data_IF_739947078440
#
_entry.id   IF_739947078440
#
_cell.length_a   1.000
_cell.length_b   1.000
_cell.length_c   1.000
_cell.angle_alpha   90.00
_cell.angle_beta   90.00
_cell.angle_gamma   90.00
#
_symmetry.space_group_name_H-M   'P 1'
#
loop_
_entity.id
_entity.type
_entity.pdbx_description
1 polymer ?
2 non-polymer ?
3 non-polymer ?
4 non-polymer ?
5 water ?
#
# COMPACT_ATOMS: atom_id res chain seq x y z
N UNK A 23 -24.63 -3.90 -15.24
CA UNK A 23 -24.14 -2.73 -14.54
C UNK A 23 -24.90 -2.39 -13.24
N UNK A 24 -24.22 -1.69 -12.36
CA UNK A 24 -24.80 -1.16 -11.15
C UNK A 24 -24.86 0.34 -11.32
N UNK A 25 -25.60 1.03 -10.47
CA UNK A 25 -25.61 2.48 -10.51
C UNK A 25 -24.17 2.95 -10.38
N UNK A 26 -23.51 2.46 -9.32
CA UNK A 26 -22.16 2.88 -8.94
C UNK A 26 -21.15 2.80 -10.08
N UNK A 27 -21.20 1.71 -10.85
CA UNK A 27 -20.32 1.54 -12.01
C UNK A 27 -20.60 2.58 -13.09
N UNK A 28 -21.88 2.77 -13.35
CA UNK A 28 -22.36 3.75 -14.31
C UNK A 28 -21.82 5.16 -13.97
N UNK A 29 -21.98 5.57 -12.71
CA UNK A 29 -21.53 6.89 -12.26
C UNK A 29 -20.03 7.04 -12.37
N UNK A 30 -19.31 5.98 -11.98
CA UNK A 30 -17.84 6.05 -11.96
C UNK A 30 -17.31 6.09 -13.40
N UNK A 31 -17.88 5.26 -14.27
CA UNK A 31 -17.43 5.21 -15.66
C UNK A 31 -17.69 6.55 -16.35
N UNK A 32 -18.80 7.20 -15.98
CA UNK A 32 -19.19 8.46 -16.61
C UNK A 32 -18.47 9.71 -16.06
N UNK A 33 -17.73 9.56 -14.97
CA UNK A 33 -17.16 10.75 -14.32
C UNK A 33 -15.87 11.28 -14.94
N UNK A 34 -15.65 12.59 -14.83
CA UNK A 34 -14.37 13.18 -15.22
C UNK A 34 -13.33 12.84 -14.17
N UNK A 35 -12.10 12.57 -14.60
CA UNK A 35 -11.04 12.24 -13.67
C UNK A 35 -10.13 13.45 -13.50
N UNK A 36 -10.24 14.14 -12.35
CA UNK A 36 -9.46 15.35 -12.11
C UNK A 36 -7.99 15.01 -12.16
N UNK A 37 -7.13 16.02 -12.23
CA UNK A 37 -5.71 15.75 -12.38
C UNK A 37 -5.07 15.28 -11.08
N UNK A 38 -3.84 14.79 -11.21
CA UNK A 38 -3.09 14.33 -10.06
C UNK A 38 -2.96 15.50 -9.10
N UNK A 39 -2.66 16.67 -9.65
CA UNK A 39 -2.41 17.86 -8.84
C UNK A 39 -3.68 18.29 -8.11
N UNK A 40 -4.80 18.29 -8.82
CA UNK A 40 -6.09 18.66 -8.22
C UNK A 40 -6.50 17.70 -7.09
N UNK A 41 -6.03 16.46 -7.18
CA UNK A 41 -6.42 15.40 -6.25
C UNK A 41 -5.42 15.24 -5.11
N UNK A 42 -4.24 15.86 -5.26
CA UNK A 42 -3.28 15.92 -4.17
C UNK A 42 -2.60 14.57 -3.91
N UNK A 43 -2.87 13.63 -4.80
CA UNK A 43 -2.38 12.28 -4.62
C UNK A 43 -0.87 12.18 -4.80
N UNK A 44 -0.21 13.29 -5.12
CA UNK A 44 1.26 13.33 -5.20
C UNK A 44 1.93 13.71 -3.88
N UNK A 45 1.13 14.13 -2.90
CA UNK A 45 1.67 14.58 -1.61
C UNK A 45 1.79 13.44 -0.61
N UNK A 46 2.97 13.31 0.00
CA UNK A 46 3.16 12.31 1.03
C UNK A 46 2.20 12.52 2.20
N UNK A 47 1.74 13.75 2.37
CA UNK A 47 0.90 14.14 3.50
C UNK A 47 -0.59 13.95 3.21
N UNK A 48 -0.86 13.36 2.05
CA UNK A 48 -2.22 13.08 1.62
C UNK A 48 -3.12 12.43 2.68
N UNK A 49 -4.40 12.79 2.65
CA UNK A 49 -5.37 12.21 3.57
C UNK A 49 -6.70 12.01 2.86
N UNK A 50 -7.42 10.97 3.27
CA UNK A 50 -8.62 10.58 2.55
C UNK A 50 -9.88 10.81 3.37
N UNK A 51 -9.74 11.37 4.57
CA UNK A 51 -10.90 11.48 5.48
C UNK A 51 -12.12 12.18 4.88
N UNK A 52 -11.88 13.20 4.06
CA UNK A 52 -12.96 14.03 3.54
C UNK A 52 -13.49 13.52 2.19
N UNK A 53 -12.91 12.43 1.70
CA UNK A 53 -13.25 11.86 0.40
C UNK A 53 -14.38 10.84 0.50
N UNK A 54 -15.29 10.87 -0.48
CA UNK A 54 -16.31 9.84 -0.66
C UNK A 54 -15.68 8.64 -1.35
N UNK A 55 -16.38 7.51 -1.34
CA UNK A 55 -15.90 6.32 -2.04
C UNK A 55 -15.64 6.62 -3.50
N UNK A 56 -16.60 7.28 -4.15
CA UNK A 56 -16.46 7.62 -5.56
C UNK A 56 -15.17 8.39 -5.80
N UNK A 57 -14.89 9.34 -4.91
CA UNK A 57 -13.70 10.15 -5.03
C UNK A 57 -12.41 9.35 -4.87
N UNK A 58 -12.44 8.33 -4.02
CA UNK A 58 -11.25 7.51 -3.86
C UNK A 58 -11.11 6.69 -5.14
N UNK A 59 -12.24 6.27 -5.68
CA UNK A 59 -12.25 5.55 -6.94
C UNK A 59 -11.59 6.36 -8.06
N UNK A 60 -11.90 7.64 -8.13
CA UNK A 60 -11.35 8.47 -9.19
C UNK A 60 -9.87 8.67 -8.98
N UNK A 61 -9.47 8.82 -7.72
CA UNK A 61 -8.07 8.97 -7.37
C UNK A 61 -7.28 7.78 -7.86
N UNK A 62 -7.91 6.61 -7.74
CA UNK A 62 -7.25 5.38 -8.10
C UNK A 62 -7.08 5.28 -9.62
N UNK A 63 -8.07 5.74 -10.37
CA UNK A 63 -7.93 5.77 -11.82
C UNK A 63 -6.79 6.68 -12.22
N UNK A 64 -6.73 7.82 -11.54
CA UNK A 64 -5.71 8.80 -11.84
C UNK A 64 -4.31 8.23 -11.60
N UNK A 65 -4.23 7.33 -10.62
CA UNK A 65 -2.96 6.70 -10.30
C UNK A 65 -2.51 5.80 -11.44
N UNK A 66 -3.42 4.96 -11.93
CA UNK A 66 -3.08 4.09 -13.06
C UNK A 66 -2.78 4.92 -14.29
N UNK A 67 -3.49 6.03 -14.45
CA UNK A 67 -3.29 6.88 -15.61
C UNK A 67 -1.92 7.58 -15.63
N UNK A 68 -1.55 8.26 -14.55
CA UNK A 68 -0.28 9.02 -14.51
C UNK A 68 0.96 8.15 -14.42
N UNK A 69 0.76 6.89 -14.04
CA UNK A 69 1.84 5.93 -14.06
C UNK A 69 2.01 5.29 -15.45
N UNK A 70 1.10 5.62 -16.36
CA UNK A 70 1.18 5.19 -17.76
C UNK A 70 0.70 3.78 -17.95
N UNK A 71 -0.10 3.31 -17.00
CA UNK A 71 -0.54 1.93 -16.97
C UNK A 71 -1.71 1.67 -17.91
N UNK A 72 -2.64 2.63 -17.99
CA UNK A 72 -3.74 2.50 -18.92
C UNK A 72 -3.20 2.48 -20.37
N UNK A 73 -2.28 3.38 -20.63
CA UNK A 73 -1.63 3.49 -21.93
C UNK A 73 -0.86 2.23 -22.33
N UNK A 74 0.20 1.94 -21.59
CA UNK A 74 1.11 0.86 -21.98
C UNK A 74 0.52 -0.55 -21.97
N UNK A 75 -0.69 -0.73 -21.43
CA UNK A 75 -1.28 -2.05 -21.31
C UNK A 75 -2.72 -2.05 -21.78
N UNK A 76 -3.08 -1.00 -22.50
CA UNK A 76 -4.36 -0.92 -23.19
C UNK A 76 -5.53 -1.36 -22.32
N UNK A 77 -5.68 -0.75 -21.16
CA UNK A 77 -6.82 -1.09 -20.33
C UNK A 77 -8.05 -0.33 -20.82
N UNK A 78 -9.17 -1.03 -20.90
CA UNK A 78 -10.44 -0.40 -21.22
C UNK A 78 -11.02 0.27 -19.98
N UNK A 79 -11.41 1.52 -20.13
CA UNK A 79 -11.94 2.34 -19.04
C UNK A 79 -12.97 1.59 -18.19
N UNK A 80 -13.91 0.92 -18.83
CA UNK A 80 -14.99 0.25 -18.12
C UNK A 80 -14.47 -0.92 -17.30
N UNK A 81 -13.40 -1.54 -17.79
CA UNK A 81 -12.83 -2.71 -17.14
C UNK A 81 -12.04 -2.30 -15.88
N UNK A 82 -11.18 -1.28 -16.03
CA UNK A 82 -10.52 -0.69 -14.87
C UNK A 82 -11.52 -0.27 -13.78
N UNK A 83 -12.55 0.49 -14.17
CA UNK A 83 -13.57 0.95 -13.21
C UNK A 83 -14.22 -0.21 -12.47
N UNK A 84 -14.56 -1.24 -13.21
CA UNK A 84 -15.27 -2.39 -12.64
C UNK A 84 -14.29 -3.10 -11.69
N UNK A 85 -13.02 -3.12 -12.09
CA UNK A 85 -12.00 -3.78 -11.30
C UNK A 85 -11.87 -3.11 -9.94
N UNK A 86 -11.77 -1.79 -9.97
CA UNK A 86 -11.63 -0.99 -8.77
C UNK A 86 -12.87 -1.13 -7.89
N UNK A 87 -14.04 -1.10 -8.51
CA UNK A 87 -15.25 -1.32 -7.72
C UNK A 87 -15.27 -2.71 -7.09
N UNK A 88 -14.73 -3.69 -7.80
CA UNK A 88 -14.65 -5.03 -7.26
C UNK A 88 -13.68 -5.06 -6.08
N UNK A 89 -12.52 -4.43 -6.24
CA UNK A 89 -11.55 -4.43 -5.15
C UNK A 89 -12.15 -3.78 -3.90
N UNK A 90 -12.75 -2.60 -4.07
CA UNK A 90 -13.36 -1.90 -2.95
C UNK A 90 -14.43 -2.74 -2.27
N UNK A 91 -15.27 -3.39 -3.08
CA UNK A 91 -16.35 -4.20 -2.55
C UNK A 91 -15.84 -5.35 -1.68
N UNK A 92 -14.64 -5.84 -1.96
CA UNK A 92 -14.13 -7.00 -1.23
C UNK A 92 -13.31 -6.67 0.00
N UNK A 93 -13.32 -5.42 0.42
CA UNK A 93 -12.86 -5.07 1.75
C UNK A 93 -14.09 -4.97 2.63
N UNK A 94 -13.91 -5.12 3.94
CA UNK A 94 -15.05 -5.03 4.86
C UNK A 94 -15.11 -3.66 5.56
N UNK A 95 -16.25 -2.99 5.43
CA UNK A 95 -16.45 -1.68 6.04
C UNK A 95 -16.48 -1.81 7.56
N UNK A 96 -17.03 -2.92 8.02
CA UNK A 96 -17.17 -3.23 9.43
C UNK A 96 -15.83 -3.41 10.20
N UNK A 97 -14.71 -3.39 9.48
CA UNK A 97 -13.40 -3.50 10.10
C UNK A 97 -12.77 -2.11 10.18
N UNK A 98 -12.47 -1.67 11.38
CA UNK A 98 -12.13 -0.27 11.65
C UNK A 98 -10.93 0.27 10.85
N UNK A 99 -9.86 -0.52 10.78
CA UNK A 99 -8.67 -0.05 10.08
C UNK A 99 -8.39 -0.80 8.78
N UNK A 100 -8.37 -2.12 8.84
CA UNK A 100 -8.05 -2.92 7.65
C UNK A 100 -9.22 -2.99 6.67
N UNK A 101 -9.40 -1.91 5.91
CA UNK A 101 -10.52 -1.80 5.00
C UNK A 101 -10.07 -1.07 3.72
N UNK A 102 -11.00 -0.79 2.83
CA UNK A 102 -10.63 -0.19 1.54
C UNK A 102 -9.81 1.08 1.71
N UNK A 103 -10.14 1.89 2.71
CA UNK A 103 -9.45 3.15 2.90
C UNK A 103 -7.96 2.95 3.16
N UNK A 104 -7.64 1.91 3.94
CA UNK A 104 -6.27 1.60 4.22
C UNK A 104 -5.55 1.14 2.95
N UNK A 105 -6.25 0.31 2.17
CA UNK A 105 -5.74 -0.20 0.91
C UNK A 105 -5.51 0.94 -0.05
N UNK A 106 -6.48 1.85 -0.09
CA UNK A 106 -6.40 3.03 -0.94
C UNK A 106 -5.22 3.94 -0.57
N UNK A 107 -5.01 4.13 0.73
CA UNK A 107 -3.89 4.91 1.23
C UNK A 107 -2.52 4.28 0.96
N UNK A 108 -2.45 2.97 1.10
CA UNK A 108 -1.24 2.24 0.72
C UNK A 108 -0.92 2.48 -0.75
N UNK A 109 -1.92 2.42 -1.63
CA UNK A 109 -1.66 2.70 -3.04
C UNK A 109 -1.26 4.16 -3.30
N UNK A 110 -1.90 5.10 -2.60
CA UNK A 110 -1.56 6.51 -2.78
C UNK A 110 -0.11 6.75 -2.35
N UNK A 111 0.29 6.09 -1.27
CA UNK A 111 1.68 6.21 -0.86
C UNK A 111 2.65 5.61 -1.89
N UNK A 112 2.27 4.50 -2.51
CA UNK A 112 3.09 3.92 -3.59
C UNK A 112 3.25 4.96 -4.71
N UNK A 113 2.13 5.54 -5.11
CA UNK A 113 2.12 6.54 -6.16
C UNK A 113 3.04 7.71 -5.83
N UNK A 114 2.91 8.22 -4.61
CA UNK A 114 3.71 9.37 -4.18
C UNK A 114 5.18 8.99 -4.17
N UNK A 115 5.50 7.79 -3.71
CA UNK A 115 6.88 7.33 -3.69
C UNK A 115 7.43 7.19 -5.09
N UNK A 116 6.58 6.81 -6.04
CA UNK A 116 7.04 6.62 -7.42
C UNK A 116 7.32 7.95 -8.11
N UNK A 117 6.40 8.91 -7.92
CA UNK A 117 6.48 10.23 -8.54
C UNK A 117 7.30 11.21 -7.68
N UNK A 118 6.69 11.80 -6.66
CA UNK A 118 7.44 12.70 -5.75
C UNK A 118 8.73 12.06 -5.21
N UNK A 119 8.68 10.77 -4.90
CA UNK A 119 9.85 10.04 -4.42
C UNK A 119 10.83 9.60 -5.51
N UNK A 120 10.47 9.81 -6.77
CA UNK A 120 11.37 9.55 -7.90
C UNK A 120 11.86 8.10 -8.01
N UNK A 121 11.05 7.16 -7.52
CA UNK A 121 11.40 5.74 -7.58
C UNK A 121 10.97 5.10 -8.91
N UNK A 122 10.01 5.74 -9.57
CA UNK A 122 9.53 5.31 -10.86
C UNK A 122 10.66 4.95 -11.83
N UNK A 123 11.69 5.80 -11.85
CA UNK A 123 12.79 5.64 -12.80
C UNK A 123 13.72 4.48 -12.44
N UNK A 124 13.55 3.94 -11.24
CA UNK A 124 14.36 2.81 -10.82
C UNK A 124 13.74 1.45 -11.16
N UNK A 125 12.53 1.47 -11.73
CA UNK A 125 11.75 0.25 -11.89
C UNK A 125 11.20 0.07 -13.31
N UNK A 126 10.81 -1.16 -13.65
CA UNK A 126 10.17 -1.40 -14.94
C UNK A 126 8.67 -1.16 -14.84
N UNK A 127 8.05 -0.97 -16.01
CA UNK A 127 6.61 -0.82 -16.11
C UNK A 127 5.87 -1.98 -15.46
N UNK A 128 6.38 -3.19 -15.62
CA UNK A 128 5.66 -4.36 -15.14
C UNK A 128 5.74 -4.41 -13.62
N UNK A 129 6.90 -4.02 -13.09
CA UNK A 129 7.08 -3.90 -11.64
C UNK A 129 6.13 -2.84 -11.07
N UNK A 130 5.99 -1.73 -11.77
CA UNK A 130 5.15 -0.63 -11.32
C UNK A 130 3.67 -1.04 -11.31
N UNK A 131 3.26 -1.66 -12.41
CA UNK A 131 1.91 -2.18 -12.57
C UNK A 131 1.57 -3.11 -11.41
N UNK A 132 2.53 -3.97 -11.08
CA UNK A 132 2.35 -5.01 -10.09
C UNK A 132 2.31 -4.45 -8.66
N UNK A 133 3.11 -3.42 -8.41
CA UNK A 133 3.11 -2.78 -7.10
C UNK A 133 1.81 -2.04 -6.80
N UNK A 134 1.25 -1.38 -7.81
CA UNK A 134 0.02 -0.63 -7.62
C UNK A 134 -1.09 -1.61 -7.30
N UNK A 135 -1.16 -2.69 -8.08
CA UNK A 135 -2.24 -3.64 -7.94
C UNK A 135 -2.11 -4.36 -6.61
N UNK A 136 -0.86 -4.67 -6.27
CA UNK A 136 -0.54 -5.32 -5.02
C UNK A 136 -0.91 -4.41 -3.83
N UNK A 137 -0.55 -3.14 -3.93
CA UNK A 137 -0.89 -2.18 -2.87
C UNK A 137 -2.40 -2.13 -2.63
N UNK A 138 -3.17 -2.06 -3.69
CA UNK A 138 -4.62 -2.00 -3.61
C UNK A 138 -5.23 -3.30 -3.10
N UNK A 139 -4.59 -4.41 -3.41
CA UNK A 139 -5.19 -5.70 -3.12
C UNK A 139 -4.64 -6.41 -1.89
N UNK A 140 -3.55 -5.90 -1.31
CA UNK A 140 -2.78 -6.64 -0.26
C UNK A 140 -3.48 -7.01 1.04
N UNK A 141 -4.64 -6.43 1.31
CA UNK A 141 -5.40 -6.77 2.52
C UNK A 141 -6.82 -7.22 2.17
N UNK A 142 -7.04 -7.66 0.94
CA UNK A 142 -8.39 -8.03 0.49
C UNK A 142 -9.09 -9.01 1.42
N UNK A 143 -10.34 -8.70 1.77
CA UNK A 143 -11.15 -9.55 2.63
C UNK A 143 -10.61 -9.75 4.05
N UNK A 144 -9.77 -8.82 4.50
CA UNK A 144 -9.29 -8.82 5.88
C UNK A 144 -10.46 -8.71 6.91
N UNK A 145 -10.39 -9.44 8.02
CA UNK A 145 -11.50 -9.45 8.96
C UNK A 145 -11.15 -8.82 10.31
N UNK A 146 -9.99 -8.18 10.38
CA UNK A 146 -9.53 -7.55 11.59
C UNK A 146 -8.51 -8.43 12.27
N UNK A 147 -7.46 -7.83 12.81
CA UNK A 147 -6.36 -8.56 13.43
C UNK A 147 -6.83 -9.56 14.49
N UNK A 148 -7.92 -9.24 15.15
CA UNK A 148 -8.54 -10.16 16.09
C UNK A 148 -9.18 -11.39 15.44
N UNK A 149 -10.18 -11.19 14.58
CA UNK A 149 -10.88 -12.31 13.93
C UNK A 149 -9.94 -13.40 13.36
N UNK A 150 -10.33 -14.66 13.61
CA UNK A 150 -9.46 -15.81 13.38
C UNK A 150 -10.04 -16.87 12.46
N UNK A 151 -10.44 -16.47 11.24
CA UNK A 151 -10.84 -17.43 10.22
C UNK A 151 -9.61 -17.98 9.48
N UNK A 152 -8.62 -18.43 10.25
CA UNK A 152 -7.41 -19.03 9.71
C UNK A 152 -7.53 -20.55 9.76
N UNK A 153 -8.67 -21.04 10.21
CA UNK A 153 -8.94 -22.46 10.23
C UNK A 153 -9.59 -22.94 8.94
N UNK A 154 -9.00 -23.95 8.31
CA UNK A 154 -7.78 -24.56 8.80
C UNK A 154 -6.90 -24.93 7.61
N UNK A 155 -6.15 -26.03 7.72
CA UNK A 155 -6.14 -26.85 8.92
C UNK A 155 -4.78 -26.84 9.59
N UNK A 156 -3.95 -25.86 9.21
CA UNK A 156 -2.62 -25.74 9.78
C UNK A 156 -1.62 -26.70 9.14
N UNK A 165 3.80 -19.50 8.91
CA UNK A 165 3.47 -19.23 7.51
C UNK A 165 2.61 -17.97 7.36
N UNK A 166 2.62 -17.39 6.15
CA UNK A 166 1.86 -16.17 5.85
C UNK A 166 0.44 -16.50 5.40
N UNK A 167 -0.34 -17.07 6.30
CA UNK A 167 -1.71 -17.52 6.03
C UNK A 167 -2.63 -16.43 5.48
N UNK A 168 -2.63 -15.27 6.13
CA UNK A 168 -3.48 -14.17 5.69
C UNK A 168 -3.11 -13.69 4.28
N UNK A 169 -1.82 -13.51 4.08
CA UNK A 169 -1.31 -12.90 2.87
C UNK A 169 -1.63 -13.80 1.66
N UNK A 170 -1.50 -15.11 1.85
CA UNK A 170 -1.85 -16.04 0.78
C UNK A 170 -3.32 -15.87 0.44
N UNK A 171 -4.14 -15.68 1.44
CA UNK A 171 -5.56 -15.50 1.21
C UNK A 171 -5.85 -14.15 0.52
N UNK A 172 -5.06 -13.12 0.84
CA UNK A 172 -5.27 -11.83 0.20
C UNK A 172 -4.92 -11.93 -1.26
N UNK A 173 -3.84 -12.65 -1.56
CA UNK A 173 -3.47 -12.87 -2.96
C UNK A 173 -4.46 -13.69 -3.77
N UNK A 174 -5.06 -14.70 -3.14
CA UNK A 174 -6.09 -15.50 -3.81
C UNK A 174 -7.25 -14.62 -4.20
N UNK A 175 -7.67 -13.79 -3.26
CA UNK A 175 -8.76 -12.86 -3.46
C UNK A 175 -8.42 -11.92 -4.63
N UNK A 176 -7.18 -11.44 -4.65
CA UNK A 176 -6.69 -10.59 -5.75
C UNK A 176 -6.74 -11.27 -7.13
N UNK A 177 -6.25 -12.50 -7.21
CA UNK A 177 -6.22 -13.25 -8.46
C UNK A 177 -7.66 -13.52 -8.92
N UNK A 178 -8.51 -13.91 -7.99
CA UNK A 178 -9.90 -14.15 -8.29
C UNK A 178 -10.49 -12.93 -9.01
N UNK A 179 -10.31 -11.75 -8.42
CA UNK A 179 -10.81 -10.52 -9.02
C UNK A 179 -10.19 -10.25 -10.39
N UNK A 180 -8.87 -10.37 -10.49
CA UNK A 180 -8.20 -10.14 -11.75
C UNK A 180 -8.71 -11.06 -12.86
N UNK A 181 -9.33 -12.18 -12.47
CA UNK A 181 -9.81 -13.17 -13.42
C UNK A 181 -11.31 -13.12 -13.65
N UNK A 182 -12.00 -12.24 -12.93
CA UNK A 182 -13.44 -12.12 -13.10
C UNK A 182 -13.82 -11.48 -14.44
N UNK A 183 -14.91 -11.98 -15.04
CA UNK A 183 -15.38 -11.43 -16.31
C UNK A 183 -15.64 -9.93 -16.17
N UNK A 184 -15.09 -9.15 -17.10
CA UNK A 184 -15.27 -7.73 -17.12
C UNK A 184 -14.25 -6.98 -16.30
N UNK A 185 -13.48 -7.72 -15.50
CA UNK A 185 -12.56 -7.10 -14.56
C UNK A 185 -11.10 -7.27 -14.93
N UNK A 186 -10.84 -7.91 -16.06
CA UNK A 186 -9.48 -8.33 -16.38
C UNK A 186 -8.57 -7.23 -16.90
N UNK A 187 -8.05 -6.43 -15.99
CA UNK A 187 -7.17 -5.32 -16.38
C UNK A 187 -5.82 -5.76 -16.94
N UNK A 188 -5.53 -7.06 -16.90
CA UNK A 188 -4.26 -7.54 -17.45
C UNK A 188 -4.42 -8.24 -18.81
N UNK A 189 -5.64 -8.23 -19.35
CA UNK A 189 -5.91 -8.92 -20.61
C UNK A 189 -4.94 -8.47 -21.70
N UNK A 190 -4.53 -7.21 -21.65
CA UNK A 190 -3.67 -6.65 -22.67
C UNK A 190 -2.20 -7.03 -22.59
N UNK A 191 -1.82 -7.79 -21.56
CA UNK A 191 -0.46 -8.32 -21.44
C UNK A 191 -0.30 -9.66 -22.17
N UNK A 192 0.83 -9.85 -22.85
CA UNK A 192 1.20 -11.18 -23.37
C UNK A 192 1.32 -12.22 -22.23
N UNK A 193 1.35 -13.52 -22.52
CA UNK A 193 1.50 -14.50 -21.42
C UNK A 193 2.78 -14.32 -20.62
N UNK A 194 3.87 -14.03 -21.31
CA UNK A 194 5.15 -13.80 -20.63
C UNK A 194 5.01 -12.66 -19.64
N UNK A 195 4.59 -11.51 -20.15
CA UNK A 195 4.38 -10.34 -19.30
C UNK A 195 3.47 -10.69 -18.14
N UNK A 196 2.43 -11.46 -18.44
CA UNK A 196 1.40 -11.75 -17.47
C UNK A 196 1.92 -12.61 -16.33
N UNK A 197 2.66 -13.66 -16.68
CA UNK A 197 3.22 -14.57 -15.70
C UNK A 197 4.17 -13.83 -14.74
N UNK A 198 5.05 -13.03 -15.32
CA UNK A 198 5.97 -12.17 -14.58
C UNK A 198 5.25 -11.21 -13.62
N UNK A 199 4.25 -10.51 -14.13
CA UNK A 199 3.49 -9.56 -13.31
C UNK A 199 2.79 -10.28 -12.16
N UNK A 200 2.22 -11.44 -12.44
CA UNK A 200 1.57 -12.23 -11.42
C UNK A 200 2.53 -12.65 -10.29
N UNK A 201 3.75 -13.00 -10.64
CA UNK A 201 4.70 -13.48 -9.66
C UNK A 201 5.10 -12.31 -8.78
N UNK A 202 5.39 -11.19 -9.41
CA UNK A 202 5.72 -9.97 -8.69
C UNK A 202 4.58 -9.54 -7.77
N UNK A 203 3.34 -9.61 -8.26
CA UNK A 203 2.21 -9.26 -7.42
C UNK A 203 2.16 -10.16 -6.19
N UNK A 204 2.30 -11.46 -6.42
CA UNK A 204 2.20 -12.43 -5.32
C UNK A 204 3.25 -12.14 -4.26
N UNK A 205 4.49 -11.92 -4.70
CA UNK A 205 5.61 -11.61 -3.81
C UNK A 205 5.36 -10.32 -3.04
N UNK A 206 4.79 -9.32 -3.71
CA UNK A 206 4.53 -8.03 -3.10
C UNK A 206 3.51 -8.18 -1.98
N UNK A 207 2.46 -8.95 -2.23
CA UNK A 207 1.43 -9.12 -1.21
C UNK A 207 1.93 -9.96 -0.04
N UNK A 208 2.84 -10.89 -0.31
CA UNK A 208 3.35 -11.73 0.76
C UNK A 208 4.32 -10.91 1.59
N UNK A 209 5.04 -10.02 0.91
CA UNK A 209 5.95 -9.11 1.56
C UNK A 209 5.29 -8.31 2.69
N UNK A 210 3.97 -8.08 2.62
CA UNK A 210 3.27 -7.26 3.62
C UNK A 210 3.05 -7.98 4.95
N UNK A 211 3.50 -9.23 5.00
CA UNK A 211 3.55 -9.97 6.25
C UNK A 211 4.74 -9.42 7.04
N UNK A 212 4.45 -8.79 8.16
CA UNK A 212 5.50 -8.17 8.92
C UNK A 212 6.56 -9.18 9.35
N UNK A 213 6.16 -10.42 9.55
CA UNK A 213 7.12 -11.47 9.87
C UNK A 213 8.13 -11.65 8.73
N UNK A 214 7.68 -11.60 7.48
CA UNK A 214 8.63 -11.65 6.37
C UNK A 214 9.53 -10.42 6.37
N UNK A 215 8.95 -9.26 6.62
CA UNK A 215 9.74 -8.02 6.62
C UNK A 215 10.91 -8.06 7.64
N UNK A 216 10.65 -8.60 8.83
CA UNK A 216 11.67 -8.70 9.87
C UNK A 216 12.79 -9.70 9.51
N UNK A 217 12.43 -10.81 8.87
CA UNK A 217 13.41 -11.80 8.47
C UNK A 217 14.29 -11.25 7.35
N UNK A 218 13.69 -10.49 6.44
CA UNK A 218 14.38 -10.09 5.22
C UNK A 218 15.17 -8.80 5.38
N UNK A 219 14.79 -7.95 6.34
CA UNK A 219 15.29 -6.58 6.35
C UNK A 219 16.78 -6.45 6.69
N UNK A 220 17.24 -7.33 7.58
CA UNK A 220 18.65 -7.39 7.93
C UNK A 220 19.55 -7.34 6.71
N UNK A 221 19.28 -8.22 5.76
CA UNK A 221 20.03 -8.23 4.51
C UNK A 221 19.98 -6.88 3.80
N UNK A 222 18.82 -6.25 3.81
CA UNK A 222 18.63 -4.97 3.12
C UNK A 222 19.45 -3.88 3.80
N UNK A 223 19.46 -3.93 5.12
CA UNK A 223 20.22 -2.97 5.92
C UNK A 223 21.72 -3.14 5.74
N UNK A 224 22.18 -4.40 5.72
CA UNK A 224 23.60 -4.69 5.49
C UNK A 224 24.09 -4.10 4.18
N UNK A 225 23.30 -4.31 3.13
CA UNK A 225 23.69 -3.87 1.81
C UNK A 225 23.85 -2.37 1.78
N UNK A 226 22.87 -1.67 2.33
CA UNK A 226 22.92 -0.22 2.36
C UNK A 226 24.16 0.31 3.13
N UNK A 227 24.43 -0.26 4.31
CA UNK A 227 25.54 0.25 5.11
C UNK A 227 26.91 -0.12 4.52
N UNK A 228 27.01 -1.30 3.93
CA UNK A 228 28.24 -1.70 3.24
C UNK A 228 28.34 -0.98 1.89
N UNK A 229 27.46 -0.01 1.67
CA UNK A 229 27.39 0.69 0.38
C UNK A 229 27.31 -0.25 -0.84
N UNK A 230 26.89 -1.49 -0.59
CA UNK A 230 26.81 -2.55 -1.61
C UNK A 230 25.51 -2.56 -2.44
N UNK A 231 24.49 -1.82 -2.01
CA UNK A 231 23.17 -1.94 -2.63
C UNK A 231 23.13 -1.69 -4.15
N UNK A 232 22.57 -2.66 -4.88
CA UNK A 232 22.52 -2.61 -6.34
C UNK A 232 21.20 -3.16 -6.89
N UNK A 233 20.36 -2.24 -7.40
CA UNK A 233 19.03 -2.59 -7.87
C UNK A 233 19.05 -3.43 -9.15
N UNK A 234 20.19 -3.46 -9.84
CA UNK A 234 20.29 -4.20 -11.09
C UNK A 234 20.44 -5.70 -10.86
N UNK A 235 20.75 -6.09 -9.63
CA UNK A 235 20.73 -7.50 -9.27
C UNK A 235 19.30 -7.95 -9.00
N UNK A 236 18.83 -8.97 -9.70
CA UNK A 236 17.45 -9.47 -9.57
C UNK A 236 17.06 -9.76 -8.12
N UNK A 237 17.98 -10.34 -7.37
CA UNK A 237 17.70 -10.70 -5.98
C UNK A 237 17.44 -9.46 -5.12
N UNK A 238 18.30 -8.45 -5.30
CA UNK A 238 18.22 -7.22 -4.53
C UNK A 238 17.01 -6.39 -4.94
N UNK A 239 16.72 -6.39 -6.24
CA UNK A 239 15.52 -5.75 -6.77
C UNK A 239 14.26 -6.32 -6.11
N UNK A 240 14.18 -7.63 -6.06
CA UNK A 240 13.03 -8.26 -5.44
C UNK A 240 12.94 -7.91 -3.95
N UNK A 241 14.09 -7.77 -3.30
CA UNK A 241 14.11 -7.42 -1.88
C UNK A 241 13.64 -5.96 -1.68
N UNK A 242 14.09 -5.08 -2.56
CA UNK A 242 13.65 -3.70 -2.48
C UNK A 242 12.13 -3.58 -2.62
N UNK A 243 11.57 -4.24 -3.63
CA UNK A 243 10.14 -4.18 -3.87
C UNK A 243 9.37 -4.59 -2.62
N UNK A 244 9.87 -5.61 -1.95
CA UNK A 244 9.31 -6.09 -0.69
C UNK A 244 9.34 -5.00 0.36
N UNK A 245 10.45 -4.28 0.43
CA UNK A 245 10.63 -3.27 1.45
C UNK A 245 9.75 -2.07 1.14
N UNK A 246 9.57 -1.80 -0.15
CA UNK A 246 8.77 -0.67 -0.61
C UNK A 246 7.30 -0.93 -0.25
N UNK A 247 6.87 -2.18 -0.42
CA UNK A 247 5.54 -2.58 0.01
C UNK A 247 5.32 -2.31 1.49
N UNK A 248 6.25 -2.76 2.33
CA UNK A 248 6.13 -2.52 3.76
C UNK A 248 6.08 -1.01 4.07
N UNK A 249 6.99 -0.25 3.49
CA UNK A 249 7.01 1.21 3.68
C UNK A 249 5.66 1.86 3.40
N UNK A 250 4.99 1.42 2.33
CA UNK A 250 3.73 2.06 1.94
C UNK A 250 2.62 1.58 2.86
N UNK A 251 2.66 0.30 3.18
CA UNK A 251 1.72 -0.34 4.07
C UNK A 251 1.66 0.36 5.42
N UNK A 252 2.82 0.76 5.94
CA UNK A 252 2.89 1.33 7.29
C UNK A 252 2.82 2.86 7.31
N UNK A 253 2.55 3.47 6.15
CA UNK A 253 2.82 4.89 5.97
C UNK A 253 1.96 5.86 6.79
N UNK A 254 0.85 5.38 7.33
CA UNK A 254 0.04 6.17 8.26
C UNK A 254 0.91 6.79 9.34
N UNK A 255 1.98 6.06 9.70
CA UNK A 255 2.89 6.45 10.76
C UNK A 255 3.73 7.67 10.37
N UNK A 256 3.71 8.03 9.09
CA UNK A 256 4.50 9.14 8.58
C UNK A 256 3.67 10.41 8.39
N UNK A 257 2.36 10.32 8.60
CA UNK A 257 1.43 11.41 8.27
C UNK A 257 1.55 12.60 9.24
N UNK A 258 1.04 13.78 8.83
CA UNK A 258 1.00 14.91 9.77
C UNK A 258 0.27 14.53 11.04
N UNK A 259 0.75 15.05 12.16
CA UNK A 259 0.25 14.69 13.49
C UNK A 259 -1.27 14.56 13.66
N UNK A 260 -2.02 15.60 13.27
CA UNK A 260 -3.49 15.49 13.43
C UNK A 260 -4.07 14.27 12.71
N UNK A 261 -3.52 13.96 11.55
CA UNK A 261 -3.99 12.81 10.80
C UNK A 261 -3.54 11.48 11.42
N UNK A 262 -2.27 11.41 11.81
CA UNK A 262 -1.77 10.20 12.46
C UNK A 262 -2.52 9.86 13.76
N UNK A 263 -2.87 10.87 14.56
CA UNK A 263 -3.68 10.59 15.75
C UNK A 263 -4.98 9.91 15.37
N UNK A 264 -5.60 10.38 14.30
CA UNK A 264 -6.90 9.85 13.90
C UNK A 264 -6.78 8.41 13.45
N UNK A 265 -5.80 8.16 12.59
CA UNK A 265 -5.56 6.79 12.16
C UNK A 265 -5.18 5.88 13.31
N UNK A 266 -4.33 6.35 14.21
CA UNK A 266 -3.92 5.54 15.36
C UNK A 266 -5.16 5.14 16.16
N UNK A 267 -6.13 6.02 16.16
CA UNK A 267 -7.37 5.77 16.86
C UNK A 267 -8.19 4.64 16.20
N UNK A 268 -8.20 4.61 14.87
CA UNK A 268 -8.81 3.49 14.15
C UNK A 268 -8.11 2.17 14.44
N UNK A 269 -6.78 2.19 14.37
CA UNK A 269 -5.99 1.00 14.67
C UNK A 269 -6.33 0.49 16.06
N UNK A 270 -6.38 1.40 17.03
CA UNK A 270 -6.66 1.04 18.41
C UNK A 270 -8.04 0.42 18.51
N UNK A 271 -8.99 1.00 17.77
CA UNK A 271 -10.36 0.50 17.77
C UNK A 271 -10.40 -0.94 17.28
N UNK A 272 -9.59 -1.24 16.27
CA UNK A 272 -9.57 -2.58 15.72
C UNK A 272 -8.89 -3.56 16.69
N UNK A 273 -7.73 -3.16 17.21
CA UNK A 273 -6.95 -3.99 18.16
C UNK A 273 -7.67 -4.34 19.47
N UNK A 274 -8.49 -3.44 19.98
CA UNK A 274 -8.95 -3.56 21.36
C UNK A 274 -10.46 -3.68 21.50
N UNK A 275 -11.20 -3.17 20.53
CA UNK A 275 -12.65 -3.09 20.68
C UNK A 275 -13.43 -3.94 19.69
N UNK A 276 -12.75 -4.70 18.84
CA UNK A 276 -13.45 -5.45 17.80
C UNK A 276 -13.08 -6.92 17.87
N UNK A 297 -5.80 2.84 27.40
CA UNK A 297 -5.72 3.79 26.29
C UNK A 297 -4.53 4.76 26.41
N UNK A 298 -4.02 4.95 27.63
CA UNK A 298 -2.80 5.73 27.80
C UNK A 298 -1.58 4.82 27.71
N UNK A 299 -1.83 3.54 27.47
CA UNK A 299 -0.76 2.59 27.12
C UNK A 299 -0.39 2.78 25.64
N UNK A 300 -1.29 3.42 24.90
CA UNK A 300 -1.14 3.64 23.47
C UNK A 300 0.04 4.53 23.05
N UNK A 301 0.31 5.62 23.78
CA UNK A 301 1.41 6.39 23.22
C UNK A 301 2.74 5.64 23.23
N UNK A 302 2.98 4.81 24.23
CA UNK A 302 4.26 4.12 24.31
C UNK A 302 4.30 2.93 23.36
N UNK A 303 3.14 2.36 23.05
CA UNK A 303 3.06 1.34 22.01
C UNK A 303 3.48 1.90 20.65
N UNK A 304 3.01 3.10 20.36
CA UNK A 304 3.33 3.73 19.08
C UNK A 304 4.82 4.02 18.98
N UNK A 305 5.41 4.43 20.11
CA UNK A 305 6.85 4.71 20.15
C UNK A 305 7.65 3.43 19.92
N UNK A 306 7.20 2.34 20.55
CA UNK A 306 7.83 1.04 20.38
C UNK A 306 7.75 0.54 18.94
N UNK A 307 6.57 0.71 18.35
CA UNK A 307 6.33 0.34 16.96
C UNK A 307 7.23 1.18 16.04
N UNK A 308 7.33 2.48 16.31
CA UNK A 308 8.19 3.33 15.49
C UNK A 308 9.65 2.87 15.59
N UNK A 309 10.12 2.62 16.82
CA UNK A 309 11.51 2.22 17.03
C UNK A 309 11.87 0.88 16.41
N UNK A 310 11.04 -0.12 16.71
CA UNK A 310 11.29 -1.48 16.29
C UNK A 310 11.16 -1.70 14.77
N UNK A 311 10.17 -1.04 14.16
CA UNK A 311 9.78 -1.36 12.80
C UNK A 311 10.05 -0.23 11.82
N UNK A 312 9.54 0.95 12.13
CA UNK A 312 9.40 2.00 11.14
C UNK A 312 10.66 2.82 10.80
N UNK A 313 11.32 3.40 11.80
CA UNK A 313 12.46 4.30 11.53
C UNK A 313 13.52 3.74 10.57
N UNK A 314 14.02 2.55 10.86
CA UNK A 314 15.08 1.97 10.04
C UNK A 314 14.63 1.83 8.59
N UNK A 315 13.40 1.36 8.41
CA UNK A 315 12.83 1.23 7.08
C UNK A 315 12.88 2.55 6.31
N UNK A 316 12.35 3.62 6.89
CA UNK A 316 12.30 4.90 6.17
C UNK A 316 13.69 5.54 6.03
N UNK A 317 14.58 5.23 6.97
CA UNK A 317 15.97 5.64 6.85
C UNK A 317 16.60 4.95 5.64
N UNK A 318 16.50 3.62 5.58
CA UNK A 318 16.97 2.87 4.42
C UNK A 318 16.39 3.39 3.09
N UNK A 319 15.08 3.61 3.04
CA UNK A 319 14.41 4.08 1.84
C UNK A 319 14.92 5.44 1.36
N UNK A 320 15.34 6.26 2.30
CA UNK A 320 15.83 7.60 1.98
C UNK A 320 17.26 7.51 1.42
N UNK A 321 18.02 6.54 1.91
CA UNK A 321 19.32 6.23 1.32
C UNK A 321 19.15 5.80 -0.13
N UNK A 322 18.16 4.98 -0.41
CA UNK A 322 17.88 4.59 -1.78
C UNK A 322 17.43 5.78 -2.62
N UNK A 323 16.53 6.59 -2.08
CA UNK A 323 16.08 7.79 -2.78
C UNK A 323 15.83 8.95 -1.83
N UNK A 324 16.78 9.90 -1.84
CA UNK A 324 16.70 11.08 -0.99
C UNK A 324 15.35 11.78 -1.05
N UNK A 325 14.62 11.65 -2.15
CA UNK A 325 13.31 12.30 -2.24
C UNK A 325 12.18 11.61 -1.43
N UNK A 326 12.48 10.48 -0.82
CA UNK A 326 11.55 9.82 0.08
C UNK A 326 11.76 10.28 1.53
N UNK A 327 12.57 11.31 1.69
CA UNK A 327 12.87 11.88 3.00
C UNK A 327 11.62 12.28 3.79
N UNK A 328 10.64 12.92 3.11
CA UNK A 328 9.38 13.29 3.77
C UNK A 328 8.75 12.17 4.61
N UNK A 329 8.94 10.90 4.23
CA UNK A 329 8.33 9.81 4.99
C UNK A 329 9.08 9.66 6.29
N UNK A 330 10.40 9.71 6.19
CA UNK A 330 11.27 9.59 7.34
C UNK A 330 10.99 10.75 8.30
N UNK A 331 10.92 11.94 7.73
CA UNK A 331 10.65 13.15 8.47
C UNK A 331 9.36 13.06 9.30
N UNK A 332 8.25 12.78 8.63
CA UNK A 332 6.97 12.69 9.28
C UNK A 332 6.93 11.62 10.35
N UNK A 333 7.65 10.53 10.12
CA UNK A 333 7.75 9.45 11.11
C UNK A 333 8.48 9.93 12.37
N UNK A 334 9.55 10.70 12.21
CA UNK A 334 10.28 11.29 13.35
C UNK A 334 9.43 12.28 14.12
N UNK A 335 8.76 13.17 13.39
CA UNK A 335 7.90 14.15 14.03
C UNK A 335 6.82 13.45 14.85
N UNK A 336 6.34 12.33 14.36
CA UNK A 336 5.31 11.60 15.09
C UNK A 336 5.84 10.90 16.32
N UNK A 337 7.12 10.53 16.29
CA UNK A 337 7.78 9.94 17.45
C UNK A 337 7.89 10.98 18.57
N UNK A 338 8.34 12.20 18.23
CA UNK A 338 8.30 13.32 19.19
C UNK A 338 6.93 13.39 19.86
N UNK A 339 5.90 13.49 19.03
CA UNK A 339 4.55 13.67 19.51
C UNK A 339 4.09 12.57 20.46
N UNK A 340 4.37 11.32 20.11
CA UNK A 340 3.90 10.19 20.93
C UNK A 340 4.72 10.05 22.19
N UNK A 341 6.02 10.33 22.08
CA UNK A 341 6.93 10.28 23.23
C UNK A 341 6.52 11.29 24.31
N UNK A 342 6.37 12.54 23.91
CA UNK A 342 5.84 13.59 24.79
C UNK A 342 4.57 13.14 25.51
N UNK A 343 3.61 12.63 24.76
CA UNK A 343 2.40 12.09 25.36
C UNK A 343 2.67 10.96 26.34
N UNK A 344 3.58 10.06 25.99
CA UNK A 344 3.89 8.91 26.85
C UNK A 344 4.50 9.33 28.19
N UNK A 345 5.15 10.48 28.20
CA UNK A 345 5.85 10.96 29.40
C UNK A 345 4.91 11.65 30.39
N UNK A 346 3.70 11.98 29.93
CA UNK A 346 2.65 12.44 30.84
C UNK A 346 1.80 11.26 31.30
N UNK A 347 1.63 10.26 30.44
CA UNK A 347 0.80 9.10 30.76
C UNK A 347 1.52 8.16 31.71
#
# INVERSE_FOLDING_TARGET
>A
MGSSHHHHHHSSGLVPRGSHMEETRELQSLAAAVVPSAQTLKITDFSFSDFELSDLETALCTIRMFTDLNLVQNFQMKHEVLCRWILSVKKNYRKNVAYHNWRHAFNTAQCMFAALKAGKIQNKLTDLEILALLIAALSHDLDHRGVNNSYIQRSEHPLAQLYCHSIMEHHHFDQCLMILNSPGNQILSGLSIEEYKTTLKIIKQAILATDLALYIKRRGEFFELIRKNQFNLEDPHQKELFLAMLMTACDLSAITKPWPIQQRIAELVATEFFDQGDRERKELNIEPTDLMNREKKNKIPSMQVGFIDAICLQLYEALTHVSEDCFPLLDGCRKNRQKWQALAEQQ
#
